data_IF_332057177197
#
_entry.id   IF_332057177197
#
_cell.length_a   1.000
_cell.length_b   1.000
_cell.length_c   1.000
_cell.angle_alpha   90.00
_cell.angle_beta   90.00
_cell.angle_gamma   90.00
#
_symmetry.space_group_name_H-M   'P 1'
#
loop_
_entity.id
_entity.type
_entity.pdbx_description
1 polymer ?
#
# COMPACT_ATOMS: atom_id res chain seq x y z
N UNK A 1 16.01 8.80 -17.02
CA UNK A 1 15.88 7.37 -17.20
C UNK A 1 14.41 6.26 -17.08
N UNK A 2 14.14 5.19 -17.35
CA UNK A 2 13.16 4.40 -17.87
C UNK A 2 11.82 4.36 -16.80
N UNK A 3 11.21 5.75 -16.37
CA UNK A 3 10.18 5.54 -15.37
C UNK A 3 9.01 5.40 -16.13
N UNK A 4 9.48 5.16 -17.38
CA UNK A 4 8.07 5.65 -18.55
C UNK A 4 7.06 4.25 -18.57
N UNK A 5 7.83 2.81 -18.46
CA UNK A 5 6.91 1.79 -18.74
C UNK A 5 6.28 1.29 -17.21
N UNK A 6 5.98 1.62 -16.21
CA UNK A 6 5.32 1.54 -14.73
C UNK A 6 4.42 1.22 -14.91
N UNK A 7 3.32 0.50 -14.87
CA UNK A 7 1.99 -0.04 -15.15
C UNK A 7 1.29 -0.13 -16.40
N UNK A 8 2.13 -0.66 -17.31
CA UNK A 8 2.41 -1.76 -18.49
C UNK A 8 1.94 -3.22 -18.38
N UNK A 9 1.53 -3.84 -19.51
CA UNK A 9 1.18 -5.01 -19.23
C UNK A 9 3.10 -5.88 -19.07
N UNK A 10 3.08 -6.39 -19.11
CA UNK A 10 4.42 -7.33 -19.78
C UNK A 10 4.23 -8.83 -19.53
N UNK A 11 5.16 -9.32 -20.50
CA UNK A 11 5.14 -11.08 -20.94
C UNK A 11 6.96 -10.93 -20.98
N UNK A 12 7.04 -12.32 -19.78
CA UNK A 12 8.50 -12.45 -19.66
C UNK A 12 8.61 -13.39 -20.94
N UNK A 13 10.36 -12.78 -21.12
CA UNK A 13 10.98 -13.44 -22.26
C UNK A 13 11.02 -14.83 -22.10
N UNK A 14 10.71 -15.51 -23.05
CA UNK A 14 10.41 -17.38 -23.31
C UNK A 14 9.61 -17.65 -22.59
N UNK A 15 8.50 -16.85 -21.75
CA UNK A 15 7.60 -17.78 -21.16
C UNK A 15 5.74 -17.23 -21.70
N UNK A 16 5.29 -18.32 -21.17
CA UNK A 16 3.76 -17.24 -21.47
C UNK A 16 2.99 -16.92 -20.02
N UNK A 17 3.83 -16.33 -18.88
CA UNK A 17 3.87 -15.56 -17.79
C UNK A 17 3.52 -14.30 -18.14
N UNK A 18 2.45 -13.68 -17.84
CA UNK A 18 2.10 -11.99 -17.96
C UNK A 18 1.64 -11.13 -17.25
N UNK A 19 1.82 -9.77 -16.90
CA UNK A 19 1.23 -9.37 -15.52
C UNK A 19 1.43 -8.07 -16.08
N UNK A 20 1.53 -7.07 -14.81
CA UNK A 20 1.77 -5.82 -14.86
C UNK A 20 3.29 -5.44 -14.16
N UNK A 21 3.69 -4.23 -14.64
CA UNK A 21 5.09 -3.78 -14.08
C UNK A 21 4.50 -2.78 -12.86
N UNK A 22 5.10 -2.83 -11.84
CA UNK A 22 4.68 -1.84 -10.61
C UNK A 22 4.93 -0.92 -10.05
N UNK A 23 7.06 -1.20 -10.41
CA UNK A 23 8.14 -0.10 -9.97
C UNK A 23 9.49 -0.65 -10.99
N UNK A 24 10.08 0.33 -11.12
CA UNK A 24 11.61 0.08 -11.60
C UNK A 24 12.36 0.55 -10.27
N UNK A 25 12.94 -0.58 -9.43
CA UNK A 25 14.17 -0.90 -8.68
C UNK A 25 15.74 -0.39 -9.60
N UNK A 26 16.29 0.62 -9.15
CA UNK A 26 17.29 0.16 -9.49
C UNK A 26 18.81 0.61 -8.44
N UNK A 27 18.41 1.39 -7.54
CA UNK A 27 19.45 1.97 -6.76
C UNK A 27 20.14 0.85 -5.25
N UNK A 28 19.52 -0.33 -5.02
CA UNK A 28 19.52 -1.65 -4.34
C UNK A 28 20.11 -2.75 -5.05
N UNK A 29 20.28 -3.41 -6.16
CA UNK A 29 20.66 -4.16 -6.75
C UNK A 29 22.70 -4.63 -6.48
N UNK A 30 22.58 -5.38 -6.22
CA UNK A 30 24.39 -6.34 -6.96
C UNK A 30 24.41 -6.03 -8.14
N UNK A 31 25.34 -4.97 -8.35
CA UNK A 31 25.92 -4.08 -10.18
C UNK A 31 24.96 -3.22 -10.20
N UNK A 32 23.93 -2.28 -9.70
CA UNK A 32 23.22 -1.37 -10.57
C UNK A 32 21.74 -2.10 -11.15
N UNK A 33 21.92 -3.09 -11.51
CA UNK A 33 21.32 -3.75 -12.69
C UNK A 33 19.84 -3.55 -12.25
N UNK A 34 18.82 -2.45 -13.53
CA UNK A 34 17.98 -2.35 -13.69
C UNK A 34 16.72 -3.58 -13.32
N UNK A 35 16.19 -3.48 -12.70
CA UNK A 35 14.85 -4.85 -12.60
C UNK A 35 13.50 -3.91 -12.24
N UNK A 36 12.44 -4.37 -12.59
CA UNK A 36 10.87 -3.96 -12.42
C UNK A 36 10.32 -4.64 -11.28
N UNK A 37 10.09 -4.39 -10.48
CA UNK A 37 8.94 -4.90 -9.70
C UNK A 37 7.80 -5.27 -10.71
N UNK A 38 7.07 -6.52 -11.27
CA UNK A 38 6.39 -6.95 -11.66
C UNK A 38 6.01 -7.93 -11.06
N UNK A 39 3.84 -7.91 -11.41
CA UNK A 39 2.90 -8.77 -10.46
C UNK A 39 2.22 -9.95 -11.29
N UNK A 40 2.14 -10.57 -11.42
CA UNK A 40 1.58 -11.57 -12.52
C UNK A 40 0.03 -11.52 -12.88
N UNK A 41 -0.39 -11.55 -13.55
CA UNK A 41 -2.03 -12.07 -14.11
C UNK A 41 -2.60 -13.22 -13.00
N UNK A 42 -2.09 -14.80 -13.03
CA UNK A 42 -2.77 -15.56 -12.64
C UNK A 42 -1.90 -15.73 -11.10
N UNK A 43 -1.41 -15.23 -10.47
CA UNK A 43 -0.56 -15.60 -9.37
C UNK A 43 -0.65 -14.26 -8.80
N UNK A 44 -1.00 -14.31 -7.44
CA UNK A 44 -0.71 -12.89 -5.86
C UNK A 44 0.73 -12.99 -5.67
N UNK A 45 1.63 -12.75 -6.99
CA UNK A 45 3.05 -12.72 -6.65
C UNK A 45 3.46 -11.29 -7.41
N UNK A 46 4.60 -10.76 -6.62
CA UNK A 46 5.18 -9.99 -7.01
C UNK A 46 6.50 -10.11 -7.16
N UNK A 47 7.34 -10.35 -8.19
CA UNK A 47 8.74 -10.68 -8.08
C UNK A 47 9.33 -9.12 -9.25
N UNK A 48 10.52 -9.39 -8.69
CA UNK A 48 12.00 -7.90 -9.03
C UNK A 48 12.23 -8.79 -10.31
N UNK A 49 12.08 -8.77 -11.50
CA UNK A 49 12.87 -9.40 -12.89
C UNK A 49 13.15 -7.80 -13.68
N UNK A 50 14.68 -8.31 -14.07
CA UNK A 50 15.50 -7.24 -15.29
C UNK A 50 15.07 -7.29 -16.25
N UNK A 51 15.07 -6.08 -16.75
CA UNK A 51 14.44 -5.24 -17.95
C UNK A 51 14.66 -6.12 -18.91
N UNK A 52 15.82 -6.52 -19.51
CA UNK A 52 16.35 -7.25 -20.55
C UNK A 52 14.93 -8.79 -20.49
N UNK A 53 14.52 -9.04 -19.49
CA UNK A 53 13.98 -10.35 -19.46
C UNK A 53 12.20 -10.27 -19.90
N UNK A 54 12.36 -8.68 -19.90
CA UNK A 54 10.81 -8.38 -19.91
C UNK A 54 10.24 -7.99 -21.67
N UNK A 55 9.43 -8.46 -22.00
CA UNK A 55 8.46 -7.57 -23.32
C UNK A 55 7.27 -6.84 -22.75
N UNK A 56 7.87 -5.22 -22.99
CA UNK A 56 6.33 -4.77 -22.31
C UNK A 56 5.23 -4.38 -23.53
N UNK A 57 4.38 -4.35 -22.60
CA UNK A 57 2.94 -3.93 -23.53
C UNK A 57 2.46 -3.12 -23.04
N UNK A 58 1.06 -2.79 -23.64
CA UNK A 58 0.20 -1.18 -23.55
C UNK A 58 -0.02 -0.96 -22.06
N UNK A 59 0.26 0.21 -21.38
CA UNK A 59 -0.31 1.02 -20.62
C UNK A 59 -1.91 0.59 -20.02
N UNK A 60 -1.77 -0.07 -18.61
CA UNK A 60 -2.94 0.14 -18.10
C UNK A 60 -3.71 1.26 -17.26
N UNK A 61 -4.88 0.69 -17.16
CA UNK A 61 -5.40 2.31 -16.41
C UNK A 61 -5.32 2.16 -15.13
N UNK A 62 -5.35 3.18 -14.46
CA UNK A 62 -5.01 4.05 -13.09
C UNK A 62 -5.72 2.96 -11.92
N UNK A 63 -6.94 2.44 -12.57
CA UNK A 63 -7.76 1.87 -11.80
C UNK A 63 -7.47 0.35 -11.72
N UNK A 64 -6.98 -0.48 -13.14
CA UNK A 64 -6.42 -1.74 -12.94
C UNK A 64 -5.52 -1.91 -12.14
N UNK A 65 -4.14 -0.60 -11.93
CA UNK A 65 -3.06 -0.56 -11.23
C UNK A 65 -3.22 -0.75 -9.42
N UNK A 66 -4.02 0.50 -9.74
CA UNK A 66 -4.72 0.20 -7.71
C UNK A 66 -5.07 -1.17 -7.31
N UNK A 67 -6.44 -1.85 -8.24
CA UNK A 67 -6.98 -2.81 -8.25
C UNK A 67 -6.21 -3.97 -8.01
N UNK A 68 -4.83 -4.05 -8.56
CA UNK A 68 -3.70 -5.16 -8.88
C UNK A 68 -2.96 -4.51 -7.35
N UNK A 69 -2.47 -3.61 -7.11
CA UNK A 69 -1.96 -3.71 -5.75
C UNK A 69 -3.20 -3.92 -4.54
N UNK A 70 -3.67 -3.62 -4.22
CA UNK A 70 -5.22 -4.06 -3.84
C UNK A 70 -5.18 -5.36 -3.10
N UNK A 71 -5.33 -6.19 -4.90
CA UNK A 71 -4.84 -7.76 -4.99
C UNK A 71 -3.92 -8.53 -4.15
N UNK A 72 -2.86 -7.65 -4.19
CA UNK A 72 -1.43 -8.30 -4.00
C UNK A 72 -1.20 -8.01 -2.74
N UNK A 73 -1.59 -7.06 -1.94
CA UNK A 73 -1.47 -6.92 -0.70
C UNK A 73 -2.05 -7.81 0.33
N UNK A 74 -3.20 -8.53 -0.46
CA UNK A 74 -3.77 -9.74 0.41
C UNK A 74 -3.01 -11.11 -0.05
N UNK A 75 -1.79 -10.87 -0.48
CA UNK A 75 -1.02 -12.33 -0.75
C UNK A 75 -1.14 -13.33 0.19
N UNK A 76 -0.21 -14.44 -0.05
CA UNK A 76 0.05 -15.39 1.28
C UNK A 76 1.69 -14.96 1.66
N UNK A 77 2.39 -14.38 0.49
CA UNK A 77 3.67 -14.34 0.11
C UNK A 77 3.75 -13.09 1.03
N UNK A 78 4.77 -13.11 2.16
CA UNK A 78 5.20 -11.80 2.50
C UNK A 78 5.94 -11.22 1.84
N UNK A 79 6.89 -11.52 1.02
CA UNK A 79 7.50 -10.88 0.36
C UNK A 79 7.05 -9.69 -0.52
N UNK A 80 5.87 -10.38 -1.06
CA UNK A 80 4.46 -9.64 -2.28
C UNK A 80 3.88 -8.77 -1.55
N UNK A 81 3.39 -9.40 -0.06
CA UNK A 81 3.03 -7.93 0.51
C UNK A 81 3.46 -6.70 0.85
N UNK A 82 5.20 -7.05 1.32
CA UNK A 82 5.75 -6.01 1.38
C UNK A 82 5.98 -5.25 0.30
N UNK A 83 6.16 -5.67 -0.78
CA UNK A 83 6.03 -4.81 -2.00
C UNK A 83 5.51 -4.42 -2.80
N UNK A 84 4.33 -4.76 -2.15
CA UNK A 84 2.94 -4.39 -2.66
C UNK A 84 2.01 -3.55 -1.81
N UNK A 85 2.40 -3.40 -0.34
CA UNK A 85 2.28 -2.01 0.64
C UNK A 85 3.09 -1.02 0.22
N UNK A 86 4.29 -0.92 -0.04
CA UNK A 86 5.13 0.18 -0.16
C UNK A 86 4.83 0.52 -1.63
N UNK A 87 4.46 0.26 -2.41
CA UNK A 87 4.01 0.39 -3.62
C UNK A 87 2.62 1.16 -3.51
N UNK A 88 1.66 0.88 -2.98
CA UNK A 88 0.48 1.45 -2.48
C UNK A 88 0.77 2.32 -1.58
N UNK A 89 1.31 2.61 -0.68
CA UNK A 89 2.10 3.49 0.54
C UNK A 89 2.11 4.74 -1.07
N UNK A 90 3.37 4.48 -1.42
CA UNK A 90 3.86 5.51 -2.57
C UNK A 90 2.55 6.37 -3.81
N UNK A 91 1.61 5.14 -4.01
CA UNK A 91 0.54 5.52 -5.07
C UNK A 91 -0.36 6.67 -4.55
N UNK A 92 -0.66 6.11 -3.34
CA UNK A 92 -1.68 7.22 -2.60
C UNK A 92 -1.23 8.75 -1.91
N UNK A 93 0.54 8.32 -1.68
CA UNK A 93 1.05 9.57 -1.35
C UNK A 93 0.85 10.34 -2.91
N UNK A 94 1.24 9.95 -3.67
CA UNK A 94 1.56 10.97 -4.76
C UNK A 94 0.94 10.65 -5.89
N UNK A 95 0.37 9.88 -6.05
CA UNK A 95 -0.89 9.61 -7.27
C UNK A 95 -1.94 9.09 -7.09
N UNK A 96 -2.71 10.04 -6.21
CA UNK A 96 -4.21 10.12 -6.14
C UNK A 96 -5.13 11.04 -6.13
N UNK A 97 -3.92 11.92 -6.59
CA UNK A 97 -4.93 13.59 -6.84
C UNK A 97 -6.02 13.67 -8.41
N UNK A 98 -6.11 12.74 -9.25
CA UNK A 98 -7.15 12.70 -10.19
C UNK A 98 -7.96 11.25 -10.25
N UNK A 99 -7.68 10.76 -8.96
CA UNK A 99 -8.18 9.73 -8.81
C UNK A 99 -9.08 9.80 -8.34
N UNK A 100 -10.60 8.64 -8.62
CA UNK A 100 -11.92 8.51 -8.47
C UNK A 100 -12.06 8.08 -7.20
N UNK A 101 -12.86 8.83 -6.29
CA UNK A 101 -12.62 9.01 -4.85
C UNK A 101 -13.45 7.87 -4.38
N UNK A 102 -14.52 7.30 -5.36
CA UNK A 102 -15.07 6.20 -5.12
C UNK A 102 -14.46 4.65 -4.96
N UNK A 103 -13.85 4.58 -5.46
CA UNK A 103 -12.80 3.71 -6.36
C UNK A 103 -11.99 3.81 -4.73
N UNK A 104 -11.18 4.66 -4.65
CA UNK A 104 -10.31 4.59 -3.44
C UNK A 104 -10.67 4.37 -1.99
N UNK A 105 -12.01 4.92 -2.26
CA UNK A 105 -12.87 4.31 -0.71
C UNK A 105 -12.65 2.90 -0.42
N UNK A 106 -13.14 2.38 -1.57
CA UNK A 106 -13.55 0.77 -1.65
C UNK A 106 -12.22 0.10 -1.24
N UNK A 107 -10.89 0.07 -1.81
CA UNK A 107 -9.25 0.05 -1.69
C UNK A 107 -9.53 0.40 -0.21
N UNK A 108 -9.21 1.66 0.32
CA UNK A 108 -9.52 1.84 1.87
C UNK A 108 -9.77 1.10 2.88
N UNK A 109 -10.88 0.38 1.82
CA UNK A 109 -11.81 -0.93 2.87
C UNK A 109 -11.15 -1.96 3.06
N UNK A 110 -10.40 -2.51 1.76
CA UNK A 110 -9.36 -3.53 1.85
C UNK A 110 -7.78 -3.16 2.13
N UNK A 111 -7.43 -1.97 2.46
CA UNK A 111 -6.41 -1.99 3.34
C UNK A 111 -6.97 -2.32 5.14
N UNK A 112 -7.96 -1.34 5.38
CA UNK A 112 -8.37 -1.66 6.63
C UNK A 112 -8.41 -3.12 7.12
N UNK A 113 -9.74 -3.95 6.16
CA UNK A 113 -9.57 -5.51 6.39
C UNK A 113 -7.84 -6.45 6.31
N UNK A 114 -7.19 -5.84 5.61
CA UNK A 114 -5.93 -6.26 5.86
C UNK A 114 -4.68 -5.74 7.25
N UNK A 115 -5.18 -4.92 7.41
CA UNK A 115 -4.35 -4.23 8.88
C UNK A 115 -4.56 -5.63 10.09
N UNK A 116 -5.94 -5.31 9.82
CA UNK A 116 -6.79 -6.17 11.03
C UNK A 116 -6.18 -7.71 11.29
N UNK A 117 -5.33 -8.16 9.99
CA UNK A 117 -5.14 -9.07 10.45
C UNK A 117 -3.15 -9.47 9.76
N UNK A 118 -2.40 -8.78 9.54
CA UNK A 118 -1.33 -8.50 9.56
C UNK A 118 -0.58 -8.81 9.91
N UNK A 119 0.43 -9.32 9.76
CA UNK A 119 1.33 -9.99 11.27
C UNK A 119 2.69 -9.53 10.59
N UNK A 120 3.12 -9.24 9.44
CA UNK A 120 4.37 -8.49 8.60
C UNK A 120 4.29 -7.21 9.07
N UNK A 121 5.73 -6.51 10.11
CA UNK A 121 5.72 -5.72 10.59
C UNK A 121 5.74 -4.54 9.42
N UNK A 122 6.51 -4.93 8.29
CA UNK A 122 6.98 -3.89 7.38
C UNK A 122 5.63 -3.36 6.42
N UNK A 123 5.10 -4.29 6.20
CA UNK A 123 3.36 -4.63 5.59
C UNK A 123 2.35 -3.56 6.36
N UNK A 124 2.85 -4.30 7.85
CA UNK A 124 1.62 -3.17 8.49
C UNK A 124 1.90 -1.47 8.66
N UNK A 125 3.44 -1.50 8.83
CA UNK A 125 3.96 0.07 8.50
C UNK A 125 3.31 0.42 7.25
N UNK A 126 3.82 0.36 6.57
CA UNK A 126 3.47 0.73 5.05
C UNK A 126 2.11 0.94 4.77
N UNK A 127 1.21 0.16 5.22
CA UNK A 127 -0.58 0.54 4.92
C UNK A 127 -0.81 0.98 5.79
N UNK A 128 -0.11 1.43 7.20
CA UNK A 128 -0.88 2.44 8.43
C UNK A 128 -0.33 3.70 7.49
N UNK A 129 0.98 3.41 7.00
CA UNK A 129 1.10 5.22 6.48
C UNK A 129 0.83 5.46 5.50
N UNK A 130 0.55 4.78 4.09
CA UNK A 130 -0.58 5.47 3.21
C UNK A 130 -1.53 5.37 3.52
N UNK A 131 -2.29 4.64 4.29
CA UNK A 131 -3.61 5.10 4.81
C UNK A 131 -3.69 6.45 5.23
N UNK A 132 -3.14 7.09 6.39
CA UNK A 132 -2.71 8.26 6.60
C UNK A 132 -2.54 9.10 5.79
N UNK A 133 -1.80 8.77 5.16
CA UNK A 133 -1.44 9.83 3.56
C UNK A 133 -2.63 10.14 2.60
N UNK A 134 -3.12 8.71 2.89
CA UNK A 134 -4.69 9.27 2.05
C UNK A 134 -5.76 10.11 2.94
N UNK A 135 -6.23 10.08 4.12
CA UNK A 135 -6.41 10.61 5.16
C UNK A 135 -5.89 12.04 5.05
N UNK A 136 -5.08 12.60 5.16
CA UNK A 136 -3.99 14.14 4.87
C UNK A 136 -4.00 14.44 3.24
N UNK A 137 -4.62 13.70 2.31
CA UNK A 137 -4.39 13.92 1.11
C UNK A 137 -5.70 15.15 0.91
N UNK A 138 -6.54 15.66 1.81
CA UNK A 138 -7.50 16.10 1.50
C UNK A 138 -9.14 15.49 1.06
N UNK A 139 -8.97 13.94 0.22
CA UNK A 139 -10.07 14.13 -0.60
C UNK A 139 -11.42 13.84 0.16
N UNK A 140 -11.14 13.22 1.27
CA UNK A 140 -12.23 13.06 2.19
C UNK A 140 -12.76 14.37 2.83
N UNK A 141 -14.27 15.01 3.05
CA UNK A 141 -14.52 16.12 3.97
C UNK A 141 -14.53 15.39 5.78
N UNK A 142 -14.95 16.36 6.33
CA UNK A 142 -14.49 16.29 7.53
C UNK A 142 -15.30 15.14 8.92
N UNK A 143 -16.86 15.37 8.13
CA UNK A 143 -17.00 13.60 8.45
C UNK A 143 -16.60 12.66 7.89
N UNK A 144 -16.49 12.77 6.88
CA UNK A 144 -15.66 11.12 6.11
C UNK A 144 -14.34 10.85 7.03
N UNK A 145 -13.60 12.09 6.90
CA UNK A 145 -12.53 11.81 7.62
C UNK A 145 -12.44 11.63 9.32
N UNK A 146 -13.47 11.99 10.23
CA UNK A 146 -13.81 11.77 11.53
C UNK A 146 -14.24 10.64 11.75
N UNK A 147 -14.88 9.75 11.03
CA UNK A 147 -15.94 8.63 10.10
C UNK A 147 -14.28 7.55 10.32
N UNK A 148 -13.66 7.33 9.45
CA UNK A 148 -12.67 7.06 9.68
C UNK A 148 -11.70 6.87 10.52
N UNK A 149 -11.63 8.21 10.91
CA UNK A 149 -10.31 7.83 12.50
C UNK A 149 -11.28 7.46 13.56
N UNK A 150 -11.87 7.55 13.47
CA UNK A 150 -13.34 6.57 14.86
C UNK A 150 -12.83 5.17 14.60
N UNK A 151 -13.21 4.48 13.28
CA UNK A 151 -13.09 3.29 12.78
C UNK A 151 -11.77 2.44 13.39
N UNK A 152 -10.68 3.39 12.50
CA UNK A 152 -9.19 2.58 12.89
C UNK A 152 -9.07 2.37 14.59
N UNK A 153 -9.39 3.04 15.72
CA UNK A 153 -9.68 3.19 16.59
C UNK A 153 -9.87 1.64 16.89
N UNK A 154 -10.66 0.06 16.18
CA UNK A 154 -10.82 -0.88 16.13
C UNK A 154 -9.88 -1.85 15.39
N UNK A 155 -8.84 -1.57 14.81
CA UNK A 155 -7.58 -2.12 14.84
C UNK A 155 -6.93 -2.45 15.83
N UNK A 156 -6.41 -3.50 16.42
CA UNK A 156 -5.42 -3.41 16.96
C UNK A 156 -3.70 -3.60 16.62
N UNK A 157 -3.42 -2.50 16.43
CA UNK A 157 -2.24 -2.13 15.37
C UNK A 157 -1.33 -1.31 16.23
N UNK A 158 -0.19 -1.53 16.44
CA UNK A 158 0.77 -0.49 17.14
C UNK A 158 1.31 0.60 16.06
N UNK A 159 1.73 0.44 14.57
CA UNK A 159 1.50 1.53 13.61
C UNK A 159 0.67 2.38 13.67
N UNK A 160 -0.52 2.08 13.92
CA UNK A 160 -2.14 2.37 13.19
C UNK A 160 -2.22 3.36 14.93
N UNK A 161 -1.56 2.81 16.28
CA UNK A 161 -2.40 4.02 17.06
C UNK A 161 -0.97 4.97 17.21
N UNK A 162 0.17 4.16 16.81
CA UNK A 162 1.20 5.85 16.86
C UNK A 162 0.72 6.95 15.24
N UNK A 163 0.04 6.61 14.67
CA UNK A 163 -0.01 7.52 13.56
C UNK A 163 -1.72 8.64 14.01
N UNK A 164 -2.58 7.77 15.04
CA UNK A 164 -3.70 8.44 15.80
C UNK A 164 -2.87 9.24 17.17
N UNK A 165 -1.97 9.27 17.70
CA UNK A 165 -1.25 9.94 18.75
C UNK A 165 -0.46 11.52 17.86
N UNK A 166 -1.58 12.06 17.34
CA UNK A 166 -1.62 13.23 16.76
C UNK A 166 -2.27 13.98 17.40
N UNK A 167 -1.76 15.35 17.83
CA UNK A 167 -2.20 16.73 18.31
C UNK A 167 -3.61 17.04 18.09
N UNK A 168 -3.94 17.10 16.45
CA UNK A 168 -5.21 17.08 15.73
C UNK A 168 -6.26 15.95 16.13
N UNK A 169 -5.65 14.53 16.25
CA UNK A 169 -6.75 13.64 16.11
C UNK A 169 -6.84 12.78 17.61
N UNK A 170 -6.41 13.63 18.71
CA UNK A 170 -6.12 13.85 19.76
C UNK A 170 -7.54 14.68 20.28
N UNK A 171 -8.69 15.24 19.25
CA UNK A 171 -9.11 16.01 20.19
C UNK A 171 -10.28 15.04 19.71
N UNK A 172 -10.65 13.80 19.38
CA UNK A 172 -11.85 13.26 19.10
C UNK A 172 -11.66 12.13 19.76
N UNK A 173 -12.84 12.51 20.87
CA UNK A 173 -12.69 11.41 22.21
C UNK A 173 -12.69 9.94 21.71
N UNK A 174 -13.16 9.06 21.30
CA UNK A 174 -12.84 7.80 20.51
C UNK A 174 -11.29 7.51 20.80
N UNK A 175 -10.65 8.25 19.39
CA UNK A 175 -9.44 8.39 19.44
C UNK A 175 -8.39 8.76 20.60
N UNK A 176 -8.72 9.26 21.07
CA UNK A 176 -7.86 9.65 22.89
C UNK A 176 -7.69 8.75 23.55
N UNK A 177 -9.04 8.30 23.65
CA UNK A 177 -9.43 7.08 24.68
C UNK A 177 -8.51 5.91 23.95
N UNK A 178 -8.95 5.52 22.66
CA UNK A 178 -7.75 3.93 22.35
C UNK A 178 -6.17 4.49 22.69
N UNK A 179 -5.78 5.97 22.11
CA UNK A 179 -4.01 5.72 22.25
C UNK A 179 -4.34 5.72 23.62
N UNK A 180 -4.30 6.61 25.02
CA UNK A 180 -4.24 6.34 25.95
C UNK A 180 -4.29 4.87 26.79
N UNK A 181 -4.92 4.22 25.98
CA UNK A 181 -5.37 2.70 26.60
C UNK A 181 -4.46 2.14 26.15
N UNK A 182 -4.10 2.08 25.31
CA UNK A 182 -2.99 1.51 24.65
C UNK A 182 -1.11 1.83 24.77
N UNK A 183 -1.20 3.18 25.53
CA UNK A 183 -0.14 3.39 25.82
C UNK A 183 0.49 2.79 26.92
N UNK A 184 -0.59 2.51 27.85
CA UNK A 184 -0.19 1.96 29.34
C UNK A 184 -0.13 0.72 28.95
N UNK A 185 -0.29 -0.25 28.11
CA UNK A 185 -0.05 -1.22 28.01
C UNK A 185 1.51 -1.58 27.21
N UNK A 186 1.91 -0.27 26.08
CA UNK A 186 3.01 -0.64 25.66
C UNK A 186 4.21 -0.56 26.64
N UNK A 187 4.38 -0.08 27.58
CA UNK A 187 5.22 0.02 28.75
C UNK A 187 5.77 -1.58 29.26
N UNK A 188 5.24 -2.76 28.36
CA UNK A 188 5.55 -3.83 28.56
C UNK A 188 6.37 -4.75 27.62
N UNK A 189 6.40 -4.18 26.45
CA UNK A 189 6.42 -4.80 24.85
C UNK A 189 7.87 -4.29 24.35
N UNK A 190 8.78 -3.83 25.19
CA UNK A 190 9.90 -3.72 25.27
C UNK A 190 10.98 -4.77 26.33
#
# INVERSE_FOLDING_TARGET
MNDKLIGHKFKLVNSEKTGITLELNSWSTENFIEKYSVSFDNEKIIERIKAENISFGEKVSKIDFFNRLIRDIQSEDEKTKEFASEILCNFLEFDISDFELKTLKIGIEKIIEQLKTEKNIDAEQKLAEGLFEFIYSGKLNNKEKLELLERLTEIDSYQICQYLDDEDYLKIPKVKKHVEKNKTSGEHRV
#
